data_IF_609374940986
#
_entry.id   IF_609374940986
#
_cell.length_a   1.000
_cell.length_b   1.000
_cell.length_c   1.000
_cell.angle_alpha   90.00
_cell.angle_beta   90.00
_cell.angle_gamma   90.00
#
_symmetry.space_group_name_H-M   'P 1'
#
loop_
_entity.id
_entity.type
_entity.pdbx_description
1 polymer ?
#
# COMPACT_ATOMS: atom_id res chain seq x y z
N UNK A 1 10.70 -16.60 -28.15
CA UNK A 1 11.49 -16.04 -27.40
C UNK A 1 12.07 -17.02 -26.43
N UNK A 2 13.29 -16.89 -25.63
CA UNK A 2 13.43 -18.01 -24.44
C UNK A 2 12.67 -16.92 -23.45
N UNK A 3 12.04 -17.62 -22.27
CA UNK A 3 11.49 -17.58 -21.36
C UNK A 3 12.59 -16.08 -20.57
N UNK A 4 13.65 -16.32 -19.99
CA UNK A 4 14.70 -15.30 -19.08
C UNK A 4 14.26 -13.85 -19.83
N UNK A 5 14.37 -13.92 -21.43
CA UNK A 5 14.43 -12.70 -22.40
C UNK A 5 13.21 -12.36 -22.32
N UNK A 6 12.22 -13.27 -22.08
CA UNK A 6 10.38 -12.73 -21.33
C UNK A 6 10.25 -11.80 -20.33
N UNK A 7 10.64 -12.62 -19.49
CA UNK A 7 11.17 -11.81 -17.84
C UNK A 7 12.23 -10.90 -18.00
N UNK A 8 12.95 -10.34 -18.62
CA UNK A 8 13.81 -8.90 -18.65
C UNK A 8 13.21 -8.03 -19.21
N UNK A 9 12.54 -8.67 -20.61
CA UNK A 9 11.71 -7.33 -20.91
C UNK A 9 10.52 -7.01 -20.29
N UNK A 10 9.85 -7.39 -19.45
CA UNK A 10 8.35 -7.51 -18.50
C UNK A 10 8.71 -6.35 -17.91
N UNK A 11 10.42 -6.90 -16.95
CA UNK A 11 10.34 -6.27 -15.86
C UNK A 11 10.79 -4.94 -16.24
N UNK A 12 11.29 -4.69 -17.53
CA UNK A 12 11.54 -3.23 -18.10
C UNK A 12 10.56 -2.43 -18.11
N UNK A 13 9.57 -3.58 -18.92
CA UNK A 13 8.07 -2.74 -18.68
C UNK A 13 7.54 -2.31 -17.24
N UNK A 14 7.39 -2.96 -16.74
CA UNK A 14 6.49 -2.40 -15.21
C UNK A 14 7.83 -1.15 -14.71
N UNK A 15 9.11 -1.25 -14.83
CA UNK A 15 9.83 -0.55 -14.59
C UNK A 15 9.86 1.08 -15.18
N UNK A 16 8.63 1.06 -16.31
CA UNK A 16 8.99 2.26 -17.27
C UNK A 16 10.43 2.40 -18.47
N UNK A 17 10.54 1.38 -18.17
CA UNK A 17 12.25 1.45 -19.14
C UNK A 17 11.53 0.50 -20.51
N UNK A 18 12.84 1.46 -21.30
CA UNK A 18 12.86 0.74 -22.53
C UNK A 18 13.04 -0.80 -23.08
N UNK A 19 12.61 -1.63 -23.86
CA UNK A 19 12.43 -3.12 -24.18
C UNK A 19 14.23 -3.43 -24.63
N UNK A 20 14.52 -4.67 -24.20
CA UNK A 20 16.10 -5.08 -24.19
C UNK A 20 16.29 -5.21 -25.82
N UNK A 21 17.37 -4.22 -26.21
CA UNK A 21 17.30 -4.82 -28.06
C UNK A 21 17.36 -5.66 -28.23
N UNK A 22 16.60 -6.40 -29.40
CA UNK A 22 16.23 -7.55 -30.24
C UNK A 22 15.14 -7.84 -29.56
N UNK A 23 14.18 -7.61 -28.67
CA UNK A 23 12.95 -7.64 -28.46
C UNK A 23 11.70 -6.41 -28.96
N UNK A 24 10.94 -6.99 -29.70
CA UNK A 24 9.67 -5.99 -29.70
C UNK A 24 8.47 -6.35 -28.85
N UNK A 25 7.48 -5.32 -28.91
CA UNK A 25 6.48 -5.43 -28.25
C UNK A 25 5.68 -6.53 -28.58
N UNK A 26 5.34 -6.84 -30.02
CA UNK A 26 4.71 -7.86 -30.76
C UNK A 26 5.40 -9.50 -30.07
N UNK A 27 6.44 -9.82 -30.16
CA UNK A 27 7.65 -10.90 -30.37
C UNK A 27 7.27 -11.41 -28.45
N UNK A 28 7.52 -10.06 -27.76
CA UNK A 28 6.92 -10.42 -26.31
C UNK A 28 5.38 -10.99 -26.20
N UNK A 29 4.61 -9.89 -26.90
CA UNK A 29 3.02 -10.47 -26.60
C UNK A 29 2.55 -11.58 -27.18
N UNK A 30 3.37 -12.32 -28.20
CA UNK A 30 3.22 -14.03 -29.01
C UNK A 30 4.05 -14.42 -27.99
N UNK A 31 4.89 -14.50 -27.42
CA UNK A 31 5.10 -15.24 -26.01
C UNK A 31 4.72 -15.35 -25.07
N UNK A 32 3.98 -14.22 -24.35
CA UNK A 32 2.79 -13.88 -23.53
C UNK A 32 1.69 -15.41 -23.87
N UNK A 33 0.85 -15.17 -25.30
CA UNK A 33 -0.20 -15.98 -25.72
C UNK A 33 0.30 -17.31 -25.53
N UNK A 34 1.52 -17.50 -25.97
CA UNK A 34 1.91 -19.27 -25.92
C UNK A 34 2.38 -19.76 -24.63
N UNK A 35 2.69 -19.04 -23.31
CA UNK A 35 3.73 -19.18 -22.15
C UNK A 35 2.72 -18.96 -20.87
N UNK A 36 1.90 -19.98 -20.21
CA UNK A 36 1.47 -20.01 -19.01
C UNK A 36 2.61 -19.29 -17.91
N UNK A 37 3.31 -20.44 -17.97
CA UNK A 37 4.64 -19.54 -16.96
C UNK A 37 5.03 -18.12 -16.76
N UNK A 38 5.02 -17.25 -17.82
CA UNK A 38 5.41 -16.27 -18.38
C UNK A 38 4.31 -15.15 -17.78
N UNK A 39 3.13 -15.70 -18.54
CA UNK A 39 1.60 -15.34 -17.90
C UNK A 39 1.69 -15.11 -16.21
N UNK A 40 2.28 -16.10 -15.49
CA UNK A 40 1.81 -16.05 -14.26
C UNK A 40 2.66 -15.33 -13.28
N UNK A 41 4.20 -15.12 -14.26
CA UNK A 41 5.12 -14.55 -13.72
C UNK A 41 4.34 -13.13 -13.50
N UNK A 42 3.92 -12.84 -14.75
CA UNK A 42 3.78 -11.48 -14.80
C UNK A 42 2.56 -10.78 -14.03
N UNK A 43 1.46 -11.51 -13.78
CA UNK A 43 0.78 -11.74 -13.20
C UNK A 43 1.15 -11.07 -11.67
N UNK A 44 2.38 -11.99 -10.53
CA UNK A 44 2.85 -12.02 -9.50
C UNK A 44 3.70 -10.81 -9.88
N UNK A 45 4.18 -10.15 -10.75
CA UNK A 45 5.49 -8.68 -10.70
C UNK A 45 4.11 -7.58 -10.50
N UNK A 46 3.30 -7.75 -11.27
CA UNK A 46 1.96 -6.59 -10.86
C UNK A 46 1.04 -6.91 -9.64
N UNK A 47 0.96 -7.61 -8.96
CA UNK A 47 0.85 -7.63 -7.61
C UNK A 47 1.91 -7.12 -6.81
N UNK A 48 3.20 -7.36 -6.96
CA UNK A 48 3.85 -7.06 -5.64
C UNK A 48 4.15 -5.75 -6.11
N UNK A 49 4.28 -4.86 -7.38
CA UNK A 49 4.69 -3.43 -7.54
C UNK A 49 3.56 -2.69 -7.14
N UNK A 50 2.11 -3.40 -7.14
CA UNK A 50 0.82 -2.28 -6.48
C UNK A 50 1.04 -2.64 -4.67
N UNK A 51 1.09 -3.49 -4.14
CA UNK A 51 1.81 -3.95 -2.98
C UNK A 51 2.85 -2.61 -2.26
N UNK A 52 3.71 -2.28 -3.40
CA UNK A 52 4.73 -1.66 -2.84
C UNK A 52 4.54 -0.17 -3.17
N UNK A 53 3.83 -0.09 -3.96
CA UNK A 53 3.18 1.12 -4.06
C UNK A 53 2.48 1.40 -2.93
N UNK A 54 1.64 0.81 -2.52
CA UNK A 54 0.91 1.01 -1.18
C UNK A 54 1.61 1.15 -0.42
N UNK A 55 2.46 0.16 0.06
CA UNK A 55 3.62 0.74 1.19
C UNK A 55 4.16 2.42 1.11
N UNK A 56 4.43 2.53 -0.03
CA UNK A 56 5.44 3.88 -0.55
C UNK A 56 3.88 4.82 -0.07
N UNK A 57 2.88 4.72 -0.60
CA UNK A 57 2.09 5.63 -0.47
C UNK A 57 1.05 6.03 1.32
N UNK A 58 1.02 4.68 1.48
CA UNK A 58 1.27 4.44 3.21
C UNK A 58 2.32 5.26 4.16
N UNK A 59 3.05 5.22 3.75
CA UNK A 59 4.58 6.07 4.52
C UNK A 59 4.65 7.34 4.22
N UNK A 60 4.12 7.53 3.15
CA UNK A 60 4.16 9.22 2.90
C UNK A 60 2.86 10.19 3.96
N UNK A 61 1.62 9.41 3.72
CA UNK A 61 1.00 9.37 4.78
C UNK A 61 1.28 9.53 6.47
N UNK A 62 1.76 9.12 6.46
CA UNK A 62 2.47 8.56 7.97
C UNK A 62 3.21 9.74 8.70
N UNK A 63 3.43 10.30 7.79
CA UNK A 63 4.24 11.85 8.06
C UNK A 63 3.73 13.07 8.12
N UNK A 64 2.38 13.03 7.84
CA UNK A 64 1.25 14.19 8.40
C UNK A 64 0.37 14.33 9.49
N UNK A 65 1.13 13.10 10.52
CA UNK A 65 0.55 13.59 12.19
C UNK A 65 1.03 14.77 12.31
N UNK A 66 -0.07 15.82 12.45
CA UNK A 66 0.57 17.04 12.79
C UNK A 66 0.73 17.11 14.22
N UNK A 67 1.18 17.03 14.94
CA UNK A 67 0.91 16.81 17.03
C UNK A 67 0.61 17.82 17.08
N UNK A 68 -0.16 18.84 16.62
CA UNK A 68 -0.44 20.14 17.14
C UNK A 68 -2.28 19.99 17.10
N UNK A 69 -3.10 19.25 16.81
CA UNK A 69 -4.02 19.10 17.22
C UNK A 69 -4.45 18.57 18.73
N UNK A 70 -4.65 19.38 19.38
CA UNK A 70 -4.84 19.72 20.66
C UNK A 70 -6.09 19.61 20.91
N UNK A 71 -7.01 18.15 21.00
CA UNK A 71 -8.48 18.51 21.53
C UNK A 71 -8.53 19.07 23.43
N UNK A 72 -9.25 20.07 22.87
CA UNK A 72 -9.78 21.02 23.58
C UNK A 72 -9.76 20.36 24.91
N UNK A 73 -9.38 21.02 26.37
CA UNK A 73 -9.59 20.61 27.54
C UNK A 73 -11.34 20.52 27.57
N UNK A 74 -11.73 19.42 27.86
CA UNK A 74 -13.05 19.34 28.13
C UNK A 74 -13.06 18.77 28.73
N UNK A 75 -12.71 19.15 30.56
CA UNK A 75 -12.79 18.35 31.79
C UNK A 75 -14.25 17.20 31.68
N UNK A 76 -13.70 16.29 32.06
CA UNK A 76 -14.78 15.21 32.47
C UNK A 76 -14.35 15.11 33.95
N UNK A 77 -15.23 15.86 34.80
CA UNK A 77 -15.28 15.38 35.92
C UNK A 77 -15.91 14.00 35.94
N UNK A 78 -15.83 12.82 36.56
CA UNK A 78 -15.94 12.07 36.56
C UNK A 78 -16.67 11.70 38.19
N UNK A 79 -17.51 11.97 38.37
CA UNK A 79 -18.61 11.50 39.69
C UNK A 79 -17.76 10.12 40.48
N UNK A 80 -17.06 10.46 41.40
CA UNK A 80 -16.80 8.88 41.69
C UNK A 80 -17.64 8.51 42.73
N UNK A 81 -17.08 6.86 42.63
CA UNK A 81 -18.80 6.39 43.33
C UNK A 81 -18.97 6.95 44.92
N UNK A 82 -20.22 6.70 44.60
CA UNK A 82 -21.28 7.48 46.15
C UNK A 82 -21.15 6.17 46.63
N UNK A 83 -20.62 6.10 47.68
CA UNK A 83 -21.06 4.84 48.84
C UNK A 83 -20.39 5.51 50.40
N UNK A 84 -21.82 5.79 50.69
CA UNK A 84 -22.58 6.39 52.08
C UNK A 84 -22.27 7.60 52.22
N UNK A 85 -23.72 7.95 52.56
CA UNK A 85 -24.14 8.54 53.67
C UNK A 85 -24.46 9.85 53.70
N UNK A 86 -25.76 10.07 53.68
CA UNK A 86 -26.50 11.46 54.68
C UNK A 86 -25.90 12.92 54.90
N UNK A 87 -26.25 14.01 54.14
CA UNK A 87 -26.98 14.98 54.38
C UNK A 87 -26.75 16.12 53.05
N UNK A 88 -28.12 16.50 53.34
CA UNK A 88 -28.41 17.57 52.56
C UNK A 88 -28.66 18.72 53.39
N UNK A 89 -28.73 20.45 53.10
CA UNK A 89 -28.81 20.80 51.96
C UNK A 89 -28.23 22.03 51.36
N UNK A 90 -29.29 22.03 50.40
CA UNK A 90 -28.95 23.26 49.51
C UNK A 90 -28.82 24.86 49.92
N UNK A 91 -28.02 25.67 48.42
CA UNK A 91 -28.58 26.90 47.75
C UNK A 91 -27.61 26.89 46.53
#
# INVERSE_FOLDING_TARGET
>A
MLCSRARTALSARLDGEALPPGVTEQALQEHLAGCADCRAWEAGALRLQRAVDDEVAGSAESGRQDPRAAPSGGGSCNPGPTTGSSDRPAC
#
